data_IF_026271407242
#
_entry.id   IF_026271407242
#
_cell.length_a   1.000
_cell.length_b   1.000
_cell.length_c   1.000
_cell.angle_alpha   90.00
_cell.angle_beta   90.00
_cell.angle_gamma   90.00
#
_symmetry.space_group_name_H-M   'P 1'
#
loop_
_entity.id
_entity.type
_entity.pdbx_description
1 polymer ?
#
# COMPACT_ATOMS: atom_id res chain seq x y z
N UNK A 1 5.01 -0.75 15.47
CA UNK A 1 4.99 -1.91 14.75
C UNK A 1 5.97 -1.72 13.82
N UNK A 2 7.55 -2.87 13.49
CA UNK A 2 8.49 -2.56 12.75
C UNK A 2 8.31 -3.59 11.52
N UNK A 3 7.89 -3.18 10.51
CA UNK A 3 8.18 -3.88 8.96
C UNK A 3 9.28 -4.22 8.60
N UNK A 4 9.64 -5.76 8.25
CA UNK A 4 10.43 -6.14 7.67
C UNK A 4 10.25 -6.35 5.80
N UNK A 5 11.55 -6.93 5.45
CA UNK A 5 11.85 -7.43 4.18
C UNK A 5 10.72 -8.48 4.62
N UNK A 6 9.80 -8.59 3.37
CA UNK A 6 9.34 -10.25 3.00
C UNK A 6 7.46 -10.24 3.49
N UNK A 7 7.73 -9.20 4.72
CA UNK A 7 6.02 -8.89 4.99
C UNK A 7 5.22 -8.60 4.06
N UNK A 8 3.94 -9.49 4.55
CA UNK A 8 2.66 -9.46 3.84
C UNK A 8 1.66 -7.92 4.73
N UNK A 9 1.55 -7.03 3.43
CA UNK A 9 0.83 -5.90 4.05
C UNK A 9 -0.56 -5.58 3.31
N UNK A 10 -1.49 -4.85 3.85
CA UNK A 10 -2.65 -4.80 3.31
C UNK A 10 -2.77 -3.28 3.44
N UNK A 11 -3.26 -1.97 2.62
CA UNK A 11 -3.56 -1.46 3.43
C UNK A 11 -4.83 -1.03 3.59
N UNK A 12 -4.89 0.02 4.99
CA UNK A 12 -6.31 0.45 5.59
C UNK A 12 -7.12 1.70 4.62
N UNK A 13 -8.32 0.99 4.57
CA UNK A 13 -9.17 2.21 3.57
C UNK A 13 -9.42 3.43 3.96
N UNK A 14 -9.55 3.21 5.52
CA UNK A 14 -10.22 4.15 6.15
C UNK A 14 -9.19 5.49 6.77
N UNK A 15 -7.86 4.68 6.33
CA UNK A 15 -6.35 5.38 6.92
C UNK A 15 -5.91 6.06 5.81
N UNK A 16 -6.28 5.88 4.57
CA UNK A 16 -6.05 5.70 2.87
C UNK A 16 -7.15 6.88 2.65
N UNK A 17 -8.45 6.87 3.38
CA UNK A 17 -9.57 8.13 3.04
C UNK A 17 -9.22 9.14 3.73
N UNK A 18 -8.47 9.10 5.04
CA UNK A 18 -8.10 9.80 5.68
C UNK A 18 -6.98 11.26 5.35
N UNK A 19 -6.12 10.27 4.70
CA UNK A 19 -4.94 10.91 3.94
C UNK A 19 -5.27 11.72 2.61
N UNK A 20 -6.43 10.98 1.78
CA UNK A 20 -6.67 11.43 0.66
C UNK A 20 -7.46 12.71 1.14
N UNK A 21 -8.17 12.75 1.90
CA UNK A 21 -9.15 13.93 2.34
C UNK A 21 -8.25 15.27 2.65
N UNK A 22 -6.76 14.81 3.35
CA UNK A 22 -6.05 16.06 3.46
C UNK A 22 -5.20 16.65 2.31
N UNK A 23 -5.66 15.70 1.07
CA UNK A 23 -4.86 16.13 -0.43
C UNK A 23 -5.36 15.27 -1.41
N UNK A 24 -6.49 15.88 -1.20
CA UNK A 24 -7.60 15.50 -2.51
C UNK A 24 -6.89 15.17 -3.86
N UNK A 25 -6.40 16.20 -4.21
CA UNK A 25 -5.75 15.92 -5.75
C UNK A 25 -4.60 15.50 -6.27
N UNK A 26 -4.02 14.08 -5.28
CA UNK A 26 -3.11 13.68 -5.31
C UNK A 26 -3.52 12.11 -6.28
N UNK A 27 -3.45 12.05 -7.46
CA UNK A 27 -3.70 10.90 -8.12
C UNK A 27 -3.03 9.46 -7.68
N UNK A 28 -1.91 9.55 -6.92
CA UNK A 28 -1.23 8.36 -6.23
C UNK A 28 -2.12 8.24 -5.04
N UNK A 29 -2.87 9.16 -3.84
CA UNK A 29 -3.71 8.88 -3.45
C UNK A 29 -4.96 8.22 -3.85
N UNK A 30 -5.29 8.70 -4.87
CA UNK A 30 -6.61 7.59 -5.66
C UNK A 30 -6.55 5.96 -5.87
N UNK A 31 -4.80 6.32 -6.35
CA UNK A 31 -4.50 5.01 -6.83
C UNK A 31 -4.66 3.92 -5.44
N UNK A 32 -4.12 4.92 -4.32
CA UNK A 32 -3.72 4.10 -2.62
C UNK A 32 -5.34 3.62 -2.30
N UNK A 33 -6.52 4.56 -2.67
CA UNK A 33 -7.33 3.73 -1.93
C UNK A 33 -8.02 3.18 -2.97
N UNK A 34 -8.23 2.67 -4.23
CA UNK A 34 -8.54 2.07 -4.78
C UNK A 34 -7.95 0.33 -4.28
N UNK A 35 -6.93 0.62 -4.33
CA UNK A 35 -5.90 -0.90 -4.33
C UNK A 35 -6.56 -1.27 -2.59
N UNK A 36 -6.56 -0.24 -1.75
CA UNK A 36 -7.14 -0.17 -0.22
C UNK A 36 -8.52 -1.05 -0.14
N UNK A 37 -9.20 -0.38 -0.83
CA UNK A 37 -10.89 -0.83 -1.65
C UNK A 37 -11.21 -2.25 -1.48
N UNK A 38 -9.93 -2.34 -2.52
CA UNK A 38 -9.71 -4.06 -3.34
C UNK A 38 -8.90 -5.00 -2.48
N UNK A 39 -8.59 -4.44 -1.07
CA UNK A 39 -8.00 -5.15 0.03
C UNK A 39 -6.68 -5.92 -0.31
N UNK A 40 -6.18 -5.12 -1.61
CA UNK A 40 -4.79 -5.76 -2.30
C UNK A 40 -3.74 -6.11 -0.87
N UNK A 41 -3.04 -7.31 -1.19
CA UNK A 41 -1.89 -7.81 -0.33
C UNK A 41 -0.74 -7.28 -1.25
N UNK A 42 0.42 -6.74 -0.73
CA UNK A 42 1.39 -6.77 -0.88
C UNK A 42 2.56 -6.84 -0.27
N UNK A 43 3.73 -7.77 -0.55
CA UNK A 43 5.05 -8.00 -0.06
C UNK A 43 5.86 -7.04 -0.20
N UNK A 44 6.57 -6.51 0.98
CA UNK A 44 7.87 -5.70 0.92
C UNK A 44 8.94 -6.40 0.39
N UNK A 45 9.48 -5.65 -0.64
CA UNK A 45 10.26 -6.07 -1.64
C UNK A 45 11.33 -5.42 -0.80
N UNK A 46 11.60 -3.89 -0.78
CA UNK A 46 12.76 -3.30 0.14
C UNK A 46 12.10 -2.17 0.76
N UNK A 47 13.57 -1.85 2.10
CA UNK A 47 12.76 -0.71 2.38
C UNK A 47 13.87 0.42 2.95
N UNK A 48 13.98 1.53 1.78
CA UNK A 48 14.91 2.54 2.15
C UNK A 48 14.33 3.63 2.95
N UNK A 49 15.77 4.48 3.37
CA UNK A 49 15.49 5.44 4.31
C UNK A 49 15.61 4.92 5.46
N UNK A 50 16.34 5.43 6.70
CA UNK A 50 16.47 5.44 8.19
C UNK A 50 17.30 5.86 8.92
N UNK A 51 16.86 6.27 9.82
CA UNK A 51 17.16 7.15 10.85
C UNK A 51 16.48 8.99 10.61
N UNK A 52 15.47 9.42 11.23
CA UNK A 52 15.11 10.84 11.29
C UNK A 52 13.67 10.64 9.87
N UNK A 53 13.73 9.77 8.96
CA UNK A 53 12.95 10.02 7.79
C UNK A 53 11.82 9.37 7.53
N UNK A 54 10.68 9.24 6.99
CA UNK A 54 9.62 8.61 6.57
C UNK A 54 10.53 7.08 6.02
N UNK A 55 10.28 5.91 6.03
CA UNK A 55 11.13 4.92 5.65
C UNK A 55 9.82 4.59 3.79
N UNK A 56 10.64 4.28 3.53
CA UNK A 56 9.85 4.20 1.65
C UNK A 56 10.00 2.47 1.87
N UNK A 57 8.60 2.31 1.51
CA UNK A 57 8.55 0.98 1.16
C UNK A 57 8.59 0.67 -0.03
N UNK A 58 9.15 -0.31 -1.10
CA UNK A 58 9.09 -0.58 -2.67
C UNK A 58 7.94 -2.33 -1.85
N UNK A 59 7.51 -2.12 -2.91
CA UNK A 59 6.48 -3.42 -2.61
C UNK A 59 6.32 -3.89 -3.90
N UNK A 60 5.83 -5.58 -4.03
CA UNK A 60 5.38 -6.17 -5.27
C UNK A 60 4.14 -6.57 -4.85
N UNK A 61 2.85 -6.91 -5.80
CA UNK A 61 1.34 -6.86 -5.76
C UNK A 61 1.49 -8.84 -5.41
N UNK A 62 1.31 -9.77 -4.70
CA UNK A 62 1.21 -11.18 -4.22
C UNK A 62 0.43 -11.54 -5.59
N UNK A 63 0.82 -12.08 -6.18
CA UNK A 63 0.09 -12.75 -7.55
C UNK A 63 -0.60 -13.95 -7.03
N UNK A 64 -0.24 -14.35 -5.77
CA UNK A 64 -1.09 -15.77 -5.60
C UNK A 64 -2.27 -15.48 -4.99
N UNK A 65 -3.77 -16.27 -5.79
CA UNK A 65 -4.96 -16.13 -5.33
C UNK A 65 -5.47 -14.28 -5.09
N UNK A 66 -5.25 -13.68 -6.51
CA UNK A 66 -6.12 -12.36 -6.74
C UNK A 66 -7.44 -12.99 -7.11
N UNK A 67 -8.34 -11.95 -6.33
CA UNK A 67 -9.95 -11.90 -7.10
C UNK A 67 -10.09 -11.35 -8.15
N UNK A 68 -10.94 -11.66 -8.60
CA UNK A 68 -11.03 -10.83 -9.77
C UNK A 68 -11.08 -9.39 -9.50
N UNK A 69 -11.90 -9.23 -8.82
CA UNK A 69 -11.90 -7.59 -8.10
C UNK A 69 -10.50 -7.00 -8.36
N UNK A 70 -9.57 -7.86 -7.44
CA UNK A 70 -8.71 -7.03 -7.33
C UNK A 70 -7.57 -6.92 -8.54
N UNK A 71 -8.17 -8.30 -9.32
CA UNK A 71 -7.34 -7.89 -10.93
C UNK A 71 -7.75 -6.95 -11.59
N UNK A 72 -8.82 -6.77 -11.64
CA UNK A 72 -9.20 -5.29 -12.58
C UNK A 72 -8.88 -3.99 -12.05
N UNK A 73 -8.81 -3.75 -10.66
CA UNK A 73 -8.05 -2.84 -10.19
C UNK A 73 -6.87 -2.43 -10.12
N UNK A 74 -6.12 -3.65 -10.59
CA UNK A 74 -4.86 -3.40 -10.75
C UNK A 74 -4.43 -3.38 -12.04
N UNK A 75 -5.35 -3.77 -13.06
CA UNK A 75 -5.33 -3.08 -14.29
C UNK A 75 -5.56 -1.89 -14.72
N UNK A 76 -6.48 -1.24 -14.13
CA UNK A 76 -6.99 0.00 -13.94
C UNK A 76 -5.88 1.15 -13.41
N UNK A 77 -5.72 0.47 -11.91
CA UNK A 77 -4.61 1.49 -11.29
C UNK A 77 -3.36 1.61 -11.93
N UNK A 78 -2.83 0.50 -12.44
CA UNK A 78 -1.41 0.14 -12.75
C UNK A 78 -0.36 -0.34 -12.15
N UNK A 79 0.89 -1.05 -11.85
CA UNK A 79 1.39 -1.15 -11.36
C UNK A 79 2.01 -0.18 -9.86
N UNK A 80 1.90 0.17 -8.59
CA UNK A 80 2.41 0.34 -7.33
C UNK A 80 3.74 0.15 -7.06
N UNK A 81 5.11 0.47 -7.47
CA UNK A 81 6.39 0.49 -6.66
C UNK A 81 6.42 0.50 -5.69
N UNK A 82 5.70 1.95 -4.75
CA UNK A 82 6.19 2.63 -3.87
C UNK A 82 4.57 2.57 -2.80
N UNK A 83 4.97 2.10 -2.05
CA UNK A 83 3.68 2.75 -0.73
C UNK A 83 4.44 3.71 0.79
N UNK A 84 5.63 3.69 0.61
CA UNK A 84 6.26 4.84 1.38
C UNK A 84 5.99 5.18 2.85
N UNK A 85 4.87 6.03 2.34
CA UNK A 85 4.10 7.06 3.66
C UNK A 85 2.86 6.55 4.36
N UNK A 86 2.39 5.48 3.44
CA UNK A 86 1.22 4.90 3.78
C UNK A 86 1.97 3.58 5.00
N UNK A 87 2.54 3.44 4.97
CA UNK A 87 3.16 2.28 6.09
C UNK A 87 3.73 2.50 7.43
N UNK A 88 4.01 3.84 6.94
CA UNK A 88 4.67 4.23 8.42
C UNK A 88 3.66 4.66 9.62
N UNK A 89 2.89 4.92 9.38
CA UNK A 89 1.68 5.41 10.01
C UNK A 89 0.08 4.80 10.22
N UNK A 90 0.14 3.31 10.50
CA UNK A 90 -0.46 2.73 11.16
C UNK A 90 -1.74 2.52 10.17
N UNK A 91 -1.60 2.89 8.79
CA UNK A 91 -2.70 2.78 7.58
C UNK A 91 -2.54 1.43 6.69
N UNK A 92 -1.87 0.39 7.63
CA UNK A 92 -1.52 -1.16 6.81
C UNK A 92 -2.05 -2.57 8.46
N UNK A 93 -2.63 -3.59 7.66
CA UNK A 93 -2.69 -4.35 8.64
C UNK A 93 -1.89 -5.30 7.95
N UNK A 94 -0.99 -6.13 8.92
CA UNK A 94 -0.19 -7.09 8.58
C UNK A 94 -0.78 -8.60 8.38
N UNK A 95 -1.38 -9.27 7.52
CA UNK A 95 -1.47 -10.15 6.88
C UNK A 95 -0.65 -11.47 8.08
N UNK A 96 -0.92 -11.63 8.54
CA UNK A 96 -0.27 -13.37 9.56
C UNK A 96 -0.49 -14.67 8.57
#
# INVERSE_FOLDING_TARGET
MTFARGDLVTLDPDKVRERAAARPACLENARKLALADAGVTFRITEIKGGAGSVPLFLVRVVDGDLTVEQEEVLERVGPIAQVGELLCRQAVVTAH
#
